data_IF_866369671396
#
_entry.id   IF_866369671396
#
_cell.length_a   1.000
_cell.length_b   1.000
_cell.length_c   1.000
_cell.angle_alpha   90.00
_cell.angle_beta   90.00
_cell.angle_gamma   90.00
#
_symmetry.space_group_name_H-M   'P 1'
#
loop_
_entity.id
_entity.type
_entity.pdbx_description
1 polymer ?
#
# COMPACT_ATOMS: atom_id res chain seq x y z
N UNK A 1 -43.07 37.90 -53.86
CA UNK A 1 -42.58 36.37 -53.85
C UNK A 1 -41.33 36.36 -52.76
N UNK A 2 -41.74 35.91 -51.76
CA UNK A 2 -41.02 35.80 -50.20
C UNK A 2 -40.82 34.14 -50.40
N UNK A 3 -39.14 33.91 -50.20
CA UNK A 3 -38.75 32.62 -49.99
C UNK A 3 -38.99 32.48 -48.59
N UNK A 4 -39.84 32.11 -48.06
CA UNK A 4 -39.07 31.69 -46.23
C UNK A 4 -38.09 30.29 -46.12
N UNK A 5 -36.95 30.17 -45.70
CA UNK A 5 -35.99 29.59 -45.52
C UNK A 5 -36.23 29.12 -44.48
N UNK A 6 -37.06 27.98 -44.66
CA UNK A 6 -37.18 27.16 -42.96
C UNK A 6 -36.03 26.69 -42.63
N UNK A 7 -35.23 27.00 -41.21
CA UNK A 7 -34.23 26.58 -40.85
C UNK A 7 -34.55 25.15 -40.44
N UNK A 8 -34.41 23.92 -40.43
CA UNK A 8 -34.58 22.85 -39.61
C UNK A 8 -33.25 22.61 -39.04
N UNK A 9 -33.33 23.07 -37.70
CA UNK A 9 -32.78 23.08 -36.66
C UNK A 9 -32.85 21.38 -36.20
N UNK A 10 -31.89 20.46 -36.66
CA UNK A 10 -31.89 18.97 -35.80
C UNK A 10 -31.21 19.46 -34.74
N UNK A 11 -31.91 19.29 -33.42
CA UNK A 11 -31.44 19.09 -32.30
C UNK A 11 -31.31 17.46 -32.35
N UNK A 12 -29.60 17.42 -32.27
CA UNK A 12 -29.00 16.02 -32.32
C UNK A 12 -28.98 16.21 -30.22
N UNK A 13 -30.56 15.38 -30.10
CA UNK A 13 -30.44 15.05 -28.61
C UNK A 13 -29.18 13.99 -28.54
N UNK A 14 -27.98 14.34 -27.74
CA UNK A 14 -26.92 13.27 -27.47
C UNK A 14 -27.78 13.04 -25.85
N UNK A 15 -28.08 11.59 -26.41
CA UNK A 15 -28.34 10.57 -25.08
C UNK A 15 -27.21 10.47 -24.65
N UNK A 16 -26.17 10.45 -24.12
CA UNK A 16 -25.38 10.07 -23.27
C UNK A 16 -25.81 9.25 -22.37
N UNK A 17 -26.17 8.11 -22.49
CA UNK A 17 -25.80 6.89 -22.30
C UNK A 17 -24.83 6.56 -21.08
N UNK A 18 -24.86 7.13 -19.83
CA UNK A 18 -24.00 7.10 -19.12
C UNK A 18 -24.40 5.71 -18.95
N UNK A 19 -23.33 4.62 -19.48
CA UNK A 19 -24.03 3.39 -19.00
C UNK A 19 -22.81 3.23 -17.50
N UNK A 20 -23.74 3.34 -16.85
CA UNK A 20 -23.63 2.77 -15.42
C UNK A 20 -22.87 1.44 -15.54
N UNK A 21 -21.90 0.99 -15.79
CA UNK A 21 -20.94 0.03 -15.60
C UNK A 21 -20.87 -0.70 -14.11
N UNK A 22 -21.78 -1.71 -13.74
CA UNK A 22 -21.64 -2.33 -12.89
C UNK A 22 -20.89 -3.05 -13.11
N UNK A 23 -19.86 -3.33 -11.94
CA UNK A 23 -18.74 -4.02 -12.03
C UNK A 23 -19.09 -5.21 -11.67
N UNK A 24 -19.39 -5.89 -12.34
CA UNK A 24 -19.74 -7.70 -12.44
C UNK A 24 -18.70 -8.06 -11.70
N UNK A 25 -19.32 -8.33 -10.52
CA UNK A 25 -18.77 -9.26 -9.24
C UNK A 25 -18.09 -9.92 -9.94
N UNK A 26 -17.14 -10.24 -10.25
CA UNK A 26 -15.60 -11.08 -10.52
C UNK A 26 -14.81 -11.01 -9.25
N UNK A 27 -15.28 -11.89 -8.76
CA UNK A 27 -14.11 -12.55 -7.00
C UNK A 27 -12.98 -11.88 -7.20
N UNK A 28 -12.45 -10.78 -6.54
CA UNK A 28 -11.10 -10.29 -6.55
C UNK A 28 -10.72 -9.56 -7.35
N UNK A 29 -11.62 -8.26 -7.89
CA UNK A 29 -11.88 -7.58 -8.99
C UNK A 29 -12.49 -6.12 -8.67
N UNK A 30 -12.82 -5.87 -7.21
CA UNK A 30 -13.94 -4.81 -7.21
C UNK A 30 -13.04 -3.10 -7.16
N UNK A 31 -14.15 -2.06 -7.23
CA UNK A 31 -13.85 -0.18 -7.08
C UNK A 31 -14.45 -0.09 -6.31
N UNK A 32 -15.17 -1.10 -5.33
CA UNK A 32 -16.06 -0.83 -3.62
C UNK A 32 -14.99 -0.80 -2.91
N UNK A 33 -15.81 0.29 -1.83
CA UNK A 33 -15.04 0.51 -1.10
C UNK A 33 -15.50 -0.06 0.59
N UNK A 34 -16.49 -1.34 -0.30
CA UNK A 34 -17.24 -2.13 0.73
C UNK A 34 -16.47 -3.50 1.00
N UNK A 35 -16.44 -3.79 2.04
CA UNK A 35 -15.27 -4.91 2.77
C UNK A 35 -15.93 -6.35 2.44
N UNK A 36 -15.77 -7.04 2.08
CA UNK A 36 -16.44 -8.71 1.62
C UNK A 36 -16.46 -9.50 2.42
N UNK A 37 -15.10 -9.55 3.37
CA UNK A 37 -14.78 -10.16 3.60
C UNK A 37 -13.54 -10.28 5.04
N UNK A 38 -13.60 -10.40 6.20
CA UNK A 38 -13.10 -10.38 7.19
C UNK A 38 -11.81 -11.21 7.81
N UNK A 39 -10.43 -11.03 7.66
CA UNK A 39 -9.70 -11.71 8.08
C UNK A 39 -8.73 -11.51 9.04
N UNK A 40 -9.31 -10.84 10.10
CA UNK A 40 -8.17 -9.97 10.78
C UNK A 40 -7.16 -11.14 11.81
N UNK A 41 -7.41 -11.99 11.98
CA UNK A 41 -6.60 -12.77 12.70
C UNK A 41 -5.91 -13.94 12.05
N UNK A 42 -5.46 -14.19 10.95
CA UNK A 42 -5.43 -15.31 10.25
C UNK A 42 -3.88 -15.86 10.26
N UNK A 43 -2.99 -14.71 10.73
CA UNK A 43 -1.59 -15.56 10.93
C UNK A 43 -1.81 -15.74 12.76
N UNK A 44 -2.97 -15.85 13.35
CA UNK A 44 -2.90 -16.53 14.66
C UNK A 44 -3.01 -18.16 14.69
N UNK A 45 -3.34 -18.35 13.32
CA UNK A 45 -3.23 -20.31 13.15
C UNK A 45 -1.71 -20.67 12.48
N UNK A 46 -1.24 -19.97 11.87
CA UNK A 46 0.16 -20.12 11.73
C UNK A 46 1.42 -20.12 12.42
N UNK A 47 2.39 -21.65 12.67
CA UNK A 47 2.95 -21.88 13.42
C UNK A 47 3.80 -20.64 13.82
N UNK A 48 4.75 -20.54 15.17
CA UNK A 48 5.30 -19.75 15.64
C UNK A 48 6.73 -19.56 15.41
N UNK A 49 7.61 -21.20 14.78
CA UNK A 49 8.79 -21.48 13.88
C UNK A 49 8.63 -20.56 12.52
N UNK A 50 7.66 -20.64 12.00
CA UNK A 50 7.66 -20.66 10.25
C UNK A 50 8.39 -18.79 10.38
N UNK A 51 9.58 -18.87 9.05
CA UNK A 51 10.17 -17.82 8.83
C UNK A 51 9.59 -16.82 8.01
N UNK A 52 10.34 -15.56 7.65
CA UNK A 52 9.30 -14.76 7.28
C UNK A 52 9.43 -15.24 5.55
N UNK A 53 10.27 -15.46 4.90
CA UNK A 53 10.91 -16.13 3.87
C UNK A 53 10.10 -17.42 3.62
N UNK A 54 9.16 -18.36 4.53
CA UNK A 54 8.48 -18.81 4.99
C UNK A 54 6.62 -18.74 4.10
N UNK A 55 6.48 -17.39 4.49
CA UNK A 55 5.22 -16.84 5.00
C UNK A 55 4.68 -16.08 3.10
N UNK A 56 3.68 -16.42 2.93
CA UNK A 56 2.75 -15.84 1.80
C UNK A 56 1.78 -15.00 2.44
N UNK A 57 2.37 -13.63 2.01
CA UNK A 57 1.72 -12.65 2.48
C UNK A 57 0.90 -11.55 1.53
N UNK A 58 -0.65 -11.35 1.97
CA UNK A 58 -1.12 -10.84 1.34
C UNK A 58 -0.98 -8.95 1.31
N UNK A 59 -0.49 -7.88 0.15
CA UNK A 59 0.34 -6.77 0.16
C UNK A 59 -0.86 -5.75 -0.79
N UNK A 60 -0.29 -4.30 -0.69
CA UNK A 60 -0.55 -3.75 -1.46
C UNK A 60 0.28 -2.54 -1.79
N UNK A 61 -0.10 -2.09 -3.04
CA UNK A 61 0.28 -1.03 -3.77
C UNK A 61 0.36 0.30 -3.27
N UNK A 62 1.20 1.04 -2.97
CA UNK A 62 0.68 2.41 -2.43
C UNK A 62 -0.50 2.07 -1.55
N UNK A 63 -0.50 1.52 -0.58
CA UNK A 63 -1.40 1.11 0.17
C UNK A 63 -2.21 2.26 0.85
N UNK A 64 -1.95 3.56 0.86
CA UNK A 64 -2.80 4.92 1.24
C UNK A 64 -3.53 5.74 0.17
N UNK A 65 -3.14 5.41 -0.89
CA UNK A 65 -3.44 5.93 -2.16
C UNK A 65 -5.38 5.40 -2.38
N UNK A 66 -5.67 5.67 -1.34
CA UNK A 66 -7.64 5.11 -1.65
C UNK A 66 -8.83 7.00 -1.65
N UNK A 67 -9.16 7.06 -2.83
CA UNK A 67 -9.89 8.06 -2.60
C UNK A 67 -9.27 9.77 -2.78
N UNK A 68 -8.18 9.64 -3.18
CA UNK A 68 -7.33 11.06 -3.52
C UNK A 68 -6.59 11.15 -5.21
N UNK A 69 -6.86 11.66 -5.89
CA UNK A 69 -5.87 12.24 -6.95
C UNK A 69 -6.74 11.80 -7.86
N UNK A 70 -7.51 10.72 -7.74
CA UNK A 70 -8.46 10.09 -8.99
C UNK A 70 -8.03 8.96 -9.63
N UNK A 71 -8.32 8.63 -10.96
CA UNK A 71 -7.86 7.27 -11.64
C UNK A 71 -5.88 7.87 -11.45
N UNK A 72 -5.59 8.77 -11.65
CA UNK A 72 -4.06 9.07 -11.72
C UNK A 72 -3.27 8.58 -10.85
N UNK A 73 -3.71 8.43 -9.25
CA UNK A 73 -3.05 8.37 -8.09
C UNK A 73 -3.93 7.18 -7.24
N UNK A 74 -5.01 6.76 -7.32
CA UNK A 74 -5.74 5.87 -6.69
C UNK A 74 -5.28 4.35 -7.60
N UNK A 75 -4.77 3.76 -6.10
CA UNK A 75 -4.11 2.05 -6.51
C UNK A 75 -5.30 1.33 -5.32
N UNK A 76 -6.02 1.44 -4.22
CA UNK A 76 -6.82 1.29 -3.60
C UNK A 76 -7.95 1.99 -3.15
N UNK A 77 -9.13 0.85 -3.06
CA UNK A 77 -10.83 1.15 -3.01
C UNK A 77 -11.01 1.31 -1.29
N UNK A 78 -10.13 0.72 -0.60
CA UNK A 78 -10.26 0.42 0.97
C UNK A 78 -9.14 1.46 1.55
N UNK A 79 -9.87 1.93 2.98
CA UNK A 79 -8.80 2.21 3.71
C UNK A 79 -7.95 1.75 4.66
N UNK A 80 -6.79 1.98 4.56
CA UNK A 80 -5.67 1.54 5.70
C UNK A 80 -6.71 0.35 7.08
N UNK A 81 -7.17 1.06 7.85
CA UNK A 81 -8.46 0.06 8.79
C UNK A 81 -8.48 -1.16 7.79
N UNK A 82 -9.24 -0.86 6.96
CA UNK A 82 -9.96 -1.83 6.25
C UNK A 82 -8.98 -2.92 5.48
N UNK A 83 -8.10 -2.55 4.88
CA UNK A 83 -7.47 -3.50 4.70
C UNK A 83 -6.60 -4.38 5.54
N UNK A 84 -6.29 -4.04 6.53
CA UNK A 84 -5.75 -4.70 7.53
C UNK A 84 -7.13 -5.39 8.13
N UNK A 85 -8.32 -5.73 8.48
CA UNK A 85 -9.49 -5.89 8.65
C UNK A 85 -9.66 -7.18 7.73
N UNK A 86 -9.73 -7.39 6.85
CA UNK A 86 -9.61 -7.79 4.90
C UNK A 86 -7.96 -8.61 5.13
N UNK A 87 -7.11 -8.74 5.70
CA UNK A 87 -6.03 -9.61 5.90
C UNK A 87 -5.15 -8.99 5.28
N UNK A 88 -5.36 -7.55 4.83
CA UNK A 88 -3.86 -7.61 3.73
C UNK A 88 -2.54 -6.83 5.31
N UNK A 89 -1.43 -7.78 5.07
CA UNK A 89 -0.38 -7.42 6.30
C UNK A 89 1.02 -7.11 5.28
N UNK A 90 1.38 -6.40 4.47
CA UNK A 90 2.60 -5.89 3.62
C UNK A 90 1.70 -4.62 3.08
N UNK A 91 2.21 -3.39 3.62
CA UNK A 91 2.12 -1.93 3.64
C UNK A 91 3.08 -1.22 2.86
N UNK A 92 3.01 -0.56 1.16
CA UNK A 92 3.32 0.12 0.66
C UNK A 92 3.34 1.18 0.83
N UNK A 93 4.40 2.20 1.76
CA UNK A 93 3.98 3.52 2.70
C UNK A 93 4.92 3.90 1.92
N UNK A 94 4.54 5.54 1.34
CA UNK A 94 5.55 6.48 -0.02
C UNK A 94 5.17 7.75 1.04
N UNK A 95 6.17 8.27 1.88
CA UNK A 95 6.87 9.05 2.62
C UNK A 95 7.35 10.26 1.98
N UNK A 96 6.61 11.08 1.71
CA UNK A 96 7.18 12.81 1.49
C UNK A 96 7.92 13.20 2.82
N UNK A 97 9.42 13.73 2.39
CA UNK A 97 9.73 14.50 3.94
C UNK A 97 9.06 15.88 3.87
N UNK A 98 8.19 16.48 4.84
CA UNK A 98 8.46 18.04 5.21
C UNK A 98 8.57 18.82 6.31
N UNK A 99 9.51 19.53 6.60
CA UNK A 99 9.07 19.96 7.91
C UNK A 99 9.66 19.33 9.03
N UNK A 100 10.43 17.85 8.84
CA UNK A 100 10.51 17.17 9.97
C UNK A 100 9.62 16.18 10.27
N UNK A 101 8.59 16.34 9.45
CA UNK A 101 7.49 15.19 9.56
C UNK A 101 7.89 14.44 8.12
N UNK A 102 6.73 13.26 7.99
CA UNK A 102 6.29 12.99 6.88
C UNK A 102 4.75 13.13 6.02
N UNK A 103 4.67 13.65 4.86
CA UNK A 103 3.81 13.60 4.38
C UNK A 103 3.30 11.70 3.51
N UNK A 104 1.86 11.78 3.46
CA UNK A 104 1.90 10.46 2.34
C UNK A 104 2.03 11.12 1.48
N UNK A 105 2.12 10.45 0.50
CA UNK A 105 2.24 10.67 -1.64
C UNK A 105 2.19 9.49 -2.28
N UNK A 106 1.50 10.12 -2.97
CA UNK A 106 1.65 9.18 -4.97
C UNK A 106 2.61 10.16 -5.78
N UNK A 107 3.58 9.80 -6.12
CA UNK A 107 4.61 11.02 -6.43
C UNK A 107 4.54 12.25 -6.14
N UNK A 108 3.65 13.55 -6.79
CA UNK A 108 3.48 14.73 -6.23
C UNK A 108 2.27 14.76 -5.55
N UNK A 109 1.20 14.13 -5.21
CA UNK A 109 -0.17 14.41 -4.95
C UNK A 109 -0.27 13.67 -3.67
N UNK A 110 -0.35 14.94 -2.74
CA UNK A 110 -0.54 14.68 -1.22
C UNK A 110 -1.73 13.56 -0.99
N UNK A 111 -1.89 12.78 -0.41
CA UNK A 111 -2.89 11.85 0.08
C UNK A 111 -3.82 12.15 1.52
N UNK A 112 -3.74 13.88 1.62
CA UNK A 112 -4.19 13.75 2.95
C UNK A 112 -4.15 12.86 4.31
N UNK A 113 -2.89 12.78 4.44
CA UNK A 113 -2.45 11.57 5.32
C UNK A 113 -0.85 11.49 6.21
N UNK A 114 -1.02 11.85 7.60
CA UNK A 114 0.83 12.21 7.56
C UNK A 114 1.03 10.41 8.15
N UNK A 115 2.31 10.45 8.08
CA UNK A 115 3.06 8.84 8.39
C UNK A 115 2.59 8.62 10.07
N UNK A 116 1.93 9.41 10.78
CA UNK A 116 1.41 9.34 11.97
C UNK A 116 0.27 8.88 12.53
N UNK A 117 -0.98 9.36 11.58
CA UNK A 117 -1.86 8.33 11.36
C UNK A 117 -1.86 6.79 10.21
N UNK A 118 -0.97 6.43 9.47
CA UNK A 118 -0.67 4.77 9.17
C UNK A 118 0.12 4.71 10.66
N UNK A 119 0.83 4.93 11.31
CA UNK A 119 1.20 4.36 12.60
C UNK A 119 -0.06 4.04 13.49
N UNK A 120 -0.58 5.37 14.20
CA UNK A 120 -1.71 4.85 14.60
C UNK A 120 -2.46 3.64 14.38
N UNK A 121 -3.15 3.87 13.09
CA UNK A 121 -4.15 3.04 12.24
C UNK A 121 -3.34 1.35 12.89
N UNK A 122 -2.35 1.63 12.60
CA UNK A 122 -0.99 0.15 12.42
C UNK A 122 -1.20 -0.53 13.65
N UNK A 123 -0.78 0.22 14.68
CA UNK A 123 -0.37 0.23 16.07
C UNK A 123 -1.80 -0.39 16.34
N UNK A 124 -3.04 0.73 16.72
CA UNK A 124 -4.13 0.14 16.95
C UNK A 124 -4.31 -1.29 16.81
N UNK A 125 -4.62 -1.29 15.15
CA UNK A 125 -4.94 -2.72 14.95
C UNK A 125 -4.10 -3.88 15.58
N UNK A 126 -2.44 -4.25 15.49
CA UNK A 126 -1.74 -4.55 16.43
C UNK A 126 -2.27 -5.19 17.95
N UNK A 127 -2.72 -3.92 18.47
CA UNK A 127 -2.96 -4.12 19.85
C UNK A 127 -4.20 -4.60 20.16
N UNK A 128 -5.15 -4.75 19.14
CA UNK A 128 -6.47 -5.38 19.00
C UNK A 128 -6.11 -7.10 18.03
N UNK A 129 -4.81 -7.20 17.80
CA UNK A 129 -4.25 -8.55 17.19
C UNK A 129 -2.85 -8.77 17.39
N UNK A 130 -3.01 -8.84 18.79
CA UNK A 130 -1.80 -9.41 19.31
C UNK A 130 -0.57 -10.32 18.42
N UNK A 131 -0.98 -11.34 17.71
CA UNK A 131 -0.79 -12.52 16.87
C UNK A 131 -0.09 -12.24 15.54
N UNK A 132 -1.02 -10.86 14.93
CA UNK A 132 -0.33 -10.42 13.78
C UNK A 132 0.66 -9.65 13.31
N UNK A 133 1.43 -9.47 12.00
CA UNK A 133 2.45 -8.80 11.82
C UNK A 133 2.05 -8.11 10.52
N UNK A 134 2.85 -7.00 11.02
CA UNK A 134 2.91 -5.96 9.58
C UNK A 134 4.06 -6.09 9.12
N UNK A 135 4.30 -6.28 7.54
CA UNK A 135 5.43 -5.88 6.80
C UNK A 135 5.16 -4.14 6.46
N UNK A 136 6.12 -3.51 6.68
CA UNK A 136 5.93 -1.90 5.99
C UNK A 136 7.21 -1.15 5.59
N UNK A 137 6.85 -1.74 4.43
CA UNK A 137 8.16 -0.49 3.47
C UNK A 137 8.15 0.78 3.34
N UNK A 138 8.95 1.22 3.84
CA UNK A 138 8.92 2.70 3.88
C UNK A 138 9.68 3.30 2.89
N UNK A 139 9.29 4.17 1.39
CA UNK A 139 10.08 4.21 0.69
C UNK A 139 10.37 6.26 0.54
N UNK A 140 10.97 6.77 0.43
CA UNK A 140 11.38 8.51 0.32
C UNK A 140 10.69 8.36 -1.19
N UNK A 141 9.49 9.06 -1.36
CA UNK A 141 8.93 9.75 -2.34
C UNK A 141 8.62 11.44 -2.47
N UNK A 142 9.03 12.02 -3.75
CA UNK A 142 9.02 13.58 -4.43
C UNK A 142 9.38 14.20 -3.12
N UNK A 143 10.49 13.65 -2.88
CA UNK A 143 11.35 14.61 -1.76
C UNK A 143 13.09 14.19 -1.96
N UNK A 144 13.67 15.21 -1.51
CA UNK A 144 15.39 14.23 -2.14
C UNK A 144 15.82 14.84 -0.87
N UNK A 145 15.61 14.48 0.53
CA UNK A 145 16.38 14.16 1.69
C UNK A 145 17.47 13.93 1.96
N UNK A 146 18.62 14.10 2.81
CA UNK A 146 19.77 12.77 2.99
C UNK A 146 19.01 11.89 3.70
N UNK A 147 19.69 10.59 3.35
CA UNK A 147 19.14 9.18 4.17
C UNK A 147 19.05 9.64 5.87
N UNK A 148 20.14 10.32 6.11
CA UNK A 148 20.52 10.36 7.51
C UNK A 148 19.19 11.23 8.02
N UNK A 149 19.18 12.51 7.75
CA UNK A 149 17.57 12.95 8.10
C UNK A 149 16.39 12.57 7.85
N UNK A 150 15.63 11.36 6.74
CA UNK A 150 15.38 10.77 7.11
C UNK A 150 15.42 9.69 7.40
N UNK A 151 16.29 8.74 8.18
CA UNK A 151 16.36 8.07 8.80
C UNK A 151 16.73 8.66 10.46
N UNK A 152 16.41 10.46 10.87
CA UNK A 152 16.71 10.85 12.00
C UNK A 152 14.72 11.06 12.32
N UNK A 153 14.08 11.25 11.08
CA UNK A 153 12.80 11.70 10.99
C UNK A 153 12.25 10.50 11.91
N UNK A 154 12.58 9.06 10.83
CA UNK A 154 11.85 8.12 10.96
C UNK A 154 12.16 7.34 12.60
N UNK A 155 13.29 7.39 12.84
CA UNK A 155 13.69 7.09 14.49
C UNK A 155 12.35 8.33 15.07
N UNK A 156 12.36 9.61 15.30
CA UNK A 156 11.10 10.16 16.03
C UNK A 156 10.03 9.87 16.01
N UNK A 157 9.69 9.55 15.17
CA UNK A 157 8.47 8.39 14.88
C UNK A 157 8.21 6.86 15.76
N UNK A 158 9.55 6.05 15.25
CA UNK A 158 9.83 4.86 16.34
C UNK A 158 9.41 5.08 18.20
N UNK A 159 10.08 6.42 18.09
CA UNK A 159 10.19 6.47 19.54
C UNK A 159 8.97 6.92 20.55
N UNK A 160 7.62 6.76 19.30
CA UNK A 160 6.24 7.38 20.27
C UNK A 160 5.18 6.08 19.91
N UNK A 161 5.75 5.07 19.22
CA UNK A 161 5.29 3.82 19.93
C UNK A 161 6.39 2.91 20.12
N UNK A 162 6.53 3.19 21.16
CA UNK A 162 7.59 1.90 21.98
C UNK A 162 7.09 0.82 21.49
N UNK A 163 7.99 -0.16 21.51
CA UNK A 163 7.65 -1.83 21.94
C UNK A 163 6.67 -2.18 20.34
N UNK A 164 6.45 -1.53 19.41
CA UNK A 164 5.72 -1.89 18.07
C UNK A 164 6.49 -2.09 17.00
N UNK A 165 7.91 -1.34 16.87
CA UNK A 165 8.90 -1.59 15.58
C UNK A 165 10.08 -3.27 16.34
N UNK A 166 10.14 -4.30 15.14
CA UNK A 166 10.70 -5.04 14.96
C UNK A 166 12.08 -4.72 15.02
N UNK A 167 13.20 -5.58 15.37
CA UNK A 167 15.16 -5.18 15.93
C UNK A 167 15.25 -3.55 15.50
N UNK A 168 14.52 -2.47 15.83
CA UNK A 168 14.07 -1.42 15.18
C UNK A 168 16.11 -0.49 15.33
N UNK A 169 16.57 -1.11 16.15
CA UNK A 169 17.90 -0.76 16.41
C UNK A 169 18.69 -1.01 15.25
N UNK A 170 18.93 -3.05 15.65
CA UNK A 170 20.29 -3.66 14.76
C UNK A 170 19.74 -4.00 13.75
N UNK A 171 19.14 -4.37 13.21
CA UNK A 171 19.03 -5.37 11.57
C UNK A 171 19.47 -6.59 12.05
N UNK A 172 19.63 -7.07 13.33
CA UNK A 172 20.56 -8.62 13.61
C UNK A 172 20.13 -9.51 12.89
N UNK A 173 18.45 -9.56 12.48
CA UNK A 173 17.92 -10.84 11.98
C UNK A 173 16.97 -10.32 10.79
N UNK A 174 17.35 -10.88 9.65
CA UNK A 174 16.95 -10.82 8.20
C UNK A 174 15.58 -11.71 8.05
N UNK A 175 15.42 -12.84 8.37
CA UNK A 175 14.76 -13.45 8.32
C UNK A 175 13.96 -14.33 9.60
N UNK A 176 13.63 -13.21 10.60
CA UNK A 176 13.71 -14.10 11.94
C UNK A 176 11.94 -15.07 11.02
N UNK A 177 11.70 -15.76 12.67
CA UNK A 177 10.42 -16.24 13.04
C UNK A 177 9.06 -15.48 12.92
N UNK A 178 7.86 -15.97 12.80
CA UNK A 178 6.40 -15.36 13.18
C UNK A 178 6.64 -14.89 14.21
N UNK A 179 6.83 -15.73 15.38
CA UNK A 179 6.90 -15.42 16.96
C UNK A 179 7.43 -14.53 17.63
N UNK A 180 8.77 -13.89 16.87
CA UNK A 180 9.52 -12.67 17.01
C UNK A 180 9.28 -11.84 16.61
N UNK A 181 8.02 -11.87 15.93
CA UNK A 181 7.77 -10.75 14.61
C UNK A 181 6.10 -10.65 15.45
N UNK A 182 5.41 -11.57 16.02
CA UNK A 182 4.10 -11.17 16.36
C UNK A 182 3.59 -9.55 17.18
N UNK A 183 2.92 -8.68 16.75
CA UNK A 183 2.54 -7.92 17.40
C UNK A 183 3.31 -6.73 17.11
N UNK A 184 4.06 -7.03 15.96
CA UNK A 184 5.61 -5.79 15.69
C UNK A 184 5.27 -5.45 13.97
N UNK A 185 5.47 -4.43 13.62
CA UNK A 185 5.49 -4.17 12.07
C UNK A 185 7.01 -4.02 12.00
N UNK A 186 7.42 -4.52 11.10
CA UNK A 186 8.65 -5.38 10.66
C UNK A 186 9.16 -3.94 9.37
N UNK A 187 9.96 -2.80 9.26
CA UNK A 187 10.34 -2.24 8.18
C UNK A 187 10.89 -2.74 7.28
N UNK A 188 10.39 -2.11 6.32
CA UNK A 188 11.45 -2.69 4.89
C UNK A 188 12.05 -1.44 4.39
N UNK A 189 13.39 -1.10 4.98
CA UNK A 189 13.62 0.41 4.40
C UNK A 189 14.27 0.68 2.74
N UNK A 190 13.39 0.95 2.05
CA UNK A 190 13.84 2.09 0.53
C UNK A 190 13.66 3.40 0.87
N UNK A 191 14.68 3.95 1.29
CA UNK A 191 15.48 4.63 1.48
C UNK A 191 17.02 4.73 1.57
N UNK A 192 17.99 5.29 1.44
CA UNK A 192 19.00 4.62 1.26
C UNK A 192 19.83 4.62 2.59
N UNK A 193 20.96 3.86 2.41
CA UNK A 193 21.87 3.73 3.96
C UNK A 193 21.33 3.77 5.23
N UNK A 194 20.03 3.30 5.55
CA UNK A 194 19.80 3.01 6.60
C UNK A 194 19.98 1.40 7.36
N UNK A 195 20.24 1.32 8.33
CA UNK A 195 20.69 0.24 9.25
C UNK A 195 19.02 0.34 10.51
N UNK A 196 18.04 0.74 9.90
CA UNK A 196 17.05 0.38 10.71
C UNK A 196 16.12 -0.72 10.00
N UNK A 197 15.59 -1.47 10.07
CA UNK A 197 15.16 -2.77 9.31
C UNK A 197 15.53 -3.36 8.48
N UNK A 198 15.04 -4.24 7.68
CA UNK A 198 15.87 -4.75 6.39
C UNK A 198 15.80 -4.05 5.23
N UNK A 199 16.50 -3.80 4.06
CA UNK A 199 16.58 -3.51 3.54
C UNK A 199 16.00 -3.85 1.87
N UNK A 200 15.06 -2.75 1.55
CA UNK A 200 14.35 -2.67 0.62
C UNK A 200 14.93 -2.05 -0.60
N UNK A 201 15.10 -2.56 -1.79
CA UNK A 201 15.22 -4.40 -2.36
C UNK A 201 16.51 -5.35 -1.60
N UNK A 202 17.01 -4.96 -1.39
CA UNK A 202 18.29 -5.83 -1.10
C UNK A 202 18.46 -7.13 -0.42
N UNK A 203 17.74 -7.01 0.36
CA UNK A 203 17.30 -8.24 1.64
C UNK A 203 16.13 -9.52 0.53
N UNK A 204 15.69 -8.79 -0.59
CA UNK A 204 14.44 -9.75 -1.05
C UNK A 204 15.03 -9.99 -2.70
N UNK A 205 14.33 -10.99 -2.89
CA UNK A 205 14.60 -10.84 -4.46
C UNK A 205 13.01 -10.90 -4.95
N UNK A 206 13.01 -9.68 -6.27
CA UNK A 206 11.67 -8.72 -6.01
C UNK A 206 11.18 -8.54 -7.58
N UNK A 207 10.29 -9.53 -7.82
CA UNK A 207 9.92 -9.69 -9.11
C UNK A 207 9.19 -8.20 -9.23
N UNK A 208 9.49 -7.50 -9.89
CA UNK A 208 8.79 -5.89 -10.74
C UNK A 208 8.86 -5.57 -11.60
N UNK A 209 8.20 -6.58 -12.54
CA UNK A 209 8.35 -6.50 -13.73
C UNK A 209 6.65 -6.37 -14.54
N UNK A 210 6.12 -4.67 -13.97
CA UNK A 210 5.12 -4.40 -13.71
C UNK A 210 4.83 -3.66 -15.00
N UNK A 211 5.01 -3.79 -16.18
CA UNK A 211 5.05 -3.30 -17.54
C UNK A 211 4.01 -4.07 -18.31
N UNK A 212 3.02 -4.06 -18.74
CA UNK A 212 2.59 -4.82 -20.22
C UNK A 212 2.26 -4.12 -21.44
N UNK A 213 2.66 -4.99 -22.32
CA UNK A 213 3.09 -3.54 -23.36
C UNK A 213 1.84 -3.75 -24.52
N UNK A 214 1.36 -5.11 -24.45
CA UNK A 214 -0.17 -5.61 -24.65
C UNK A 214 -1.11 -6.37 -23.66
N UNK A 215 -2.30 -6.81 -23.33
CA UNK A 215 -3.21 -7.46 -22.76
C UNK A 215 -2.63 -8.90 -22.97
N UNK A 216 -1.98 -9.22 -24.16
CA UNK A 216 -1.57 -10.68 -24.78
C UNK A 216 -0.64 -11.23 -23.55
N UNK A 217 0.13 -10.28 -23.00
CA UNK A 217 1.71 -10.86 -22.04
C UNK A 217 0.91 -10.86 -21.15
N UNK A 218 -0.03 -10.99 -20.21
CA UNK A 218 -0.61 -11.77 -19.07
C UNK A 218 -0.21 -13.21 -18.33
N UNK A 219 0.30 -14.15 -19.59
CA UNK A 219 0.96 -15.24 -19.51
C UNK A 219 2.43 -15.24 -19.43
N UNK A 220 3.05 -14.34 -19.57
CA UNK A 220 4.53 -13.97 -19.62
C UNK A 220 4.63 -13.29 -18.29
N UNK A 221 3.96 -12.05 -17.79
CA UNK A 221 3.96 -11.76 -16.30
C UNK A 221 3.54 -12.74 -15.37
N UNK A 222 2.55 -13.73 -15.69
CA UNK A 222 1.96 -14.87 -14.61
C UNK A 222 3.52 -16.01 -14.73
N UNK A 223 4.43 -16.08 -15.20
CA UNK A 223 5.03 -16.77 -15.61
C UNK A 223 6.54 -16.26 -14.62
N UNK A 224 6.68 -15.07 -15.06
CA UNK A 224 7.93 -14.06 -14.09
C UNK A 224 6.96 -14.02 -12.64
N UNK A 225 5.88 -14.16 -12.27
CA UNK A 225 5.25 -14.11 -11.01
C UNK A 225 5.77 -15.62 -10.14
N UNK A 226 5.57 -16.36 -10.99
CA UNK A 226 5.78 -18.09 -10.40
C UNK A 226 7.16 -18.74 -10.48
N UNK A 227 8.33 -17.71 -10.97
CA UNK A 227 9.31 -18.00 -10.72
C UNK A 227 10.36 -17.74 -9.13
#
# INVERSE_FOLDING_TARGET
MNRIFKSFITLILIFSFSSVAYAHDHGGYSHDSTMEYLNPDWMRSIRDDIRLNELSIPGTHDTMSNGYGGDIAQTQSLTLQNQLSAGIRFLDIRCRYTEGSFAIHHGPIFLHTMFGDVLDTATKFLENHPNEVILMRVKQEHSEVSDDLFNQTLRKYMDRYPGYFFDSQNRTNTNPTLKEMRGKIVLMMNAGGSNIGLNYPHDFNIQDDYHLSTNWDLYDKWSKVKK
#
